data_IF_199965273899
#
_entry.id   IF_199965273899
#
_cell.length_a   1.000
_cell.length_b   1.000
_cell.length_c   1.000
_cell.angle_alpha   90.00
_cell.angle_beta   90.00
_cell.angle_gamma   90.00
#
_symmetry.space_group_name_H-M   'P 1'
#
loop_
_entity.id
_entity.type
_entity.pdbx_description
1 polymer ?
#
# COMPACT_ATOMS: atom_id res chain seq x y z
N UNK A 1 23.78 -12.46 -30.99
CA UNK A 1 23.46 -12.57 -29.93
C UNK A 1 24.13 -13.52 -28.99
N UNK A 2 24.21 -14.66 -29.09
CA UNK A 2 24.62 -15.70 -28.46
C UNK A 2 26.01 -15.48 -28.26
N UNK A 3 26.56 -15.55 -29.73
CA UNK A 3 28.35 -15.08 -30.14
C UNK A 3 28.77 -14.28 -29.29
N UNK A 4 27.93 -12.87 -28.78
CA UNK A 4 28.60 -11.72 -27.51
C UNK A 4 28.65 -12.23 -26.15
N UNK A 5 27.50 -13.19 -25.98
CA UNK A 5 27.31 -13.58 -24.33
C UNK A 5 28.42 -15.03 -24.32
N UNK A 6 29.05 -15.55 -25.40
CA UNK A 6 29.99 -16.21 -25.81
C UNK A 6 31.57 -16.03 -25.31
N UNK A 7 31.40 -15.00 -25.49
CA UNK A 7 32.72 -14.21 -26.17
C UNK A 7 33.08 -13.77 -24.56
N UNK A 8 31.53 -12.96 -23.85
CA UNK A 8 32.01 -12.23 -23.04
C UNK A 8 32.10 -13.51 -22.01
N UNK A 9 31.47 -14.28 -21.81
CA UNK A 9 31.88 -15.37 -20.82
C UNK A 9 33.15 -16.17 -20.88
N UNK A 10 34.03 -16.58 -22.31
CA UNK A 10 35.23 -16.50 -22.52
C UNK A 10 35.98 -16.13 -21.82
N UNK A 11 36.07 -14.48 -21.82
CA UNK A 11 36.30 -13.74 -21.41
C UNK A 11 36.72 -13.22 -20.03
N UNK A 12 35.40 -13.56 -18.95
CA UNK A 12 35.18 -13.56 -18.03
C UNK A 12 36.13 -14.56 -16.82
N UNK A 13 35.93 -15.78 -17.63
CA UNK A 13 36.55 -17.30 -17.60
C UNK A 13 38.25 -16.87 -17.57
N UNK A 14 38.71 -16.48 -18.93
CA UNK A 14 40.05 -15.84 -19.05
C UNK A 14 40.31 -15.57 -17.93
N UNK A 15 40.04 -14.34 -17.14
CA UNK A 15 40.40 -12.97 -16.23
C UNK A 15 40.30 -14.18 -14.76
N UNK A 16 39.64 -14.74 -14.58
CA UNK A 16 39.66 -15.77 -13.30
C UNK A 16 40.48 -16.32 -13.32
N UNK A 17 41.16 -17.52 -14.51
CA UNK A 17 41.96 -18.04 -14.99
C UNK A 17 43.19 -17.56 -14.61
N UNK A 18 43.74 -16.37 -15.13
CA UNK A 18 45.20 -15.38 -15.06
C UNK A 18 45.43 -14.99 -13.86
N UNK A 19 43.93 -14.70 -13.22
CA UNK A 19 43.95 -13.92 -11.31
C UNK A 19 44.86 -15.23 -10.87
N UNK A 20 43.91 -16.24 -10.83
CA UNK A 20 44.04 -17.61 -9.84
C UNK A 20 45.62 -17.68 -10.16
N UNK A 21 46.15 -17.57 -11.38
CA UNK A 21 47.84 -17.86 -12.10
C UNK A 21 48.94 -17.29 -11.50
N UNK A 22 47.95 -15.96 -10.96
CA UNK A 22 49.35 -14.38 -11.01
C UNK A 22 49.07 -14.35 -9.49
N UNK A 23 48.08 -14.68 -8.63
CA UNK A 23 48.24 -15.31 -7.52
C UNK A 23 49.01 -16.32 -6.89
N UNK A 24 49.37 -17.29 -7.38
CA UNK A 24 50.55 -18.35 -7.03
C UNK A 24 51.97 -17.99 -7.57
N UNK A 25 52.37 -17.39 -8.27
CA UNK A 25 53.99 -16.98 -8.68
C UNK A 25 54.51 -15.61 -8.21
N UNK A 26 55.54 -15.81 -8.75
CA UNK A 26 56.71 -14.46 -8.00
C UNK A 26 55.86 -12.74 -8.25
N UNK A 27 54.97 -12.75 -8.99
CA UNK A 27 54.19 -11.48 -9.39
C UNK A 27 52.97 -11.28 -8.41
N UNK A 28 53.13 -11.76 -7.34
CA UNK A 28 52.01 -11.73 -6.51
C UNK A 28 51.59 -9.97 -5.84
N UNK A 29 51.95 -9.34 -6.16
CA UNK A 29 52.12 -7.62 -5.99
C UNK A 29 51.36 -6.97 -7.32
N UNK A 30 51.01 -7.54 -8.35
CA UNK A 30 50.65 -7.30 -9.52
C UNK A 30 49.14 -7.61 -9.87
N UNK A 31 48.80 -8.68 -9.05
CA UNK A 31 47.42 -9.35 -9.08
C UNK A 31 46.17 -8.39 -8.73
N UNK A 32 46.77 -7.83 -7.33
CA UNK A 32 45.64 -7.05 -6.84
C UNK A 32 45.19 -5.76 -7.49
N UNK A 33 45.67 -4.85 -8.64
CA UNK A 33 44.74 -4.15 -9.44
C UNK A 33 44.10 -4.68 -10.58
N UNK A 34 44.56 -5.99 -11.31
CA UNK A 34 44.15 -6.45 -12.36
C UNK A 34 43.24 -7.11 -11.87
N UNK A 35 42.45 -8.50 -10.82
CA UNK A 35 42.00 -8.63 -10.08
C UNK A 35 40.43 -7.67 -9.70
N UNK A 36 40.78 -6.28 -9.34
CA UNK A 36 40.09 -5.03 -9.37
C UNK A 36 39.24 -4.56 -10.78
N UNK A 37 39.72 -4.82 -11.62
CA UNK A 37 40.19 -4.18 -12.70
C UNK A 37 39.14 -5.28 -13.37
N UNK A 38 39.25 -6.67 -12.98
CA UNK A 38 38.38 -7.91 -13.37
C UNK A 38 37.68 -8.04 -13.04
N UNK A 39 36.92 -7.81 -11.93
CA UNK A 39 35.67 -7.74 -11.29
C UNK A 39 34.90 -6.57 -11.93
N UNK A 40 35.54 -5.47 -12.25
CA UNK A 40 34.63 -4.46 -12.66
C UNK A 40 34.34 -4.92 -14.33
N UNK A 41 35.37 -5.04 -14.94
CA UNK A 41 34.92 -5.82 -16.18
C UNK A 41 33.86 -6.87 -16.51
N UNK A 42 33.81 -7.78 -15.46
CA UNK A 42 32.90 -8.88 -14.97
C UNK A 42 31.65 -7.93 -15.20
N UNK A 43 31.37 -6.76 -13.96
CA UNK A 43 30.41 -6.45 -13.17
C UNK A 43 29.75 -5.73 -15.11
N UNK A 44 30.44 -4.52 -15.23
CA UNK A 44 30.05 -4.06 -16.50
C UNK A 44 29.48 -5.08 -17.54
N UNK A 45 30.43 -5.72 -18.30
CA UNK A 45 29.56 -6.66 -18.73
C UNK A 45 28.47 -7.39 -18.37
N UNK A 46 28.05 -7.82 -16.86
CA UNK A 46 26.83 -8.19 -16.71
C UNK A 46 25.88 -7.20 -16.69
N UNK A 47 26.36 -6.50 -16.59
CA UNK A 47 25.25 -5.10 -16.35
C UNK A 47 24.84 -4.46 -17.25
N UNK A 48 25.75 -4.81 -18.81
CA UNK A 48 25.24 -4.31 -20.01
C UNK A 48 24.82 -5.59 -20.79
N UNK A 49 25.05 -6.77 -20.35
CA UNK A 49 24.27 -7.93 -20.65
C UNK A 49 22.81 -8.13 -20.06
N UNK A 50 22.77 -7.60 -19.06
CA UNK A 50 21.23 -7.67 -18.68
C UNK A 50 20.20 -6.33 -19.11
N UNK A 51 21.24 -5.01 -19.10
CA UNK A 51 20.45 -4.13 -20.25
C UNK A 51 19.51 -3.95 -21.99
N UNK A 52 20.54 -5.54 -22.26
CA UNK A 52 19.98 -5.84 -23.82
C UNK A 52 18.78 -7.22 -23.48
N UNK A 53 18.71 -7.55 -22.07
CA UNK A 53 17.11 -8.16 -21.96
C UNK A 53 16.09 -7.19 -22.69
N UNK A 54 14.97 -8.15 -23.08
CA UNK A 54 13.60 -7.27 -23.89
C UNK A 54 13.33 -6.60 -22.57
N UNK A 55 12.71 -5.24 -22.32
CA UNK A 55 12.24 -4.64 -21.01
C UNK A 55 10.35 -4.97 -21.64
N UNK A 56 10.15 -6.20 -20.95
CA UNK A 56 8.50 -6.25 -20.67
C UNK A 56 7.87 -4.94 -21.14
N UNK A 57 7.05 -5.41 -22.18
CA UNK A 57 6.04 -3.53 -22.21
C UNK A 57 4.94 -3.20 -20.59
N UNK A 58 5.55 -1.84 -20.55
CA UNK A 58 5.19 -1.18 -19.68
C UNK A 58 3.34 -1.61 -19.41
N UNK A 59 3.23 -2.18 -18.25
CA UNK A 59 1.80 -2.72 -17.66
C UNK A 59 0.75 -1.53 -18.40
N UNK A 60 1.22 0.21 -17.89
CA UNK A 60 0.44 0.84 -18.24
C UNK A 60 0.39 1.65 -19.41
N UNK A 61 0.62 0.33 -20.71
CA UNK A 61 0.13 0.69 -21.92
C UNK A 61 -0.99 -0.29 -22.27
N UNK A 62 -1.43 -0.92 -21.15
CA UNK A 62 -2.52 -1.78 -21.25
C UNK A 62 -3.51 -1.64 -19.93
N UNK A 63 -3.99 -0.78 -19.66
CA UNK A 63 -4.87 -0.30 -18.61
C UNK A 63 -6.20 -0.62 -19.06
N UNK A 64 -6.49 -0.43 -20.76
CA UNK A 64 -7.96 -0.09 -21.03
C UNK A 64 -8.25 -2.04 -21.27
N UNK A 65 -9.46 -2.29 -20.49
CA UNK A 65 -10.08 -3.26 -20.89
C UNK A 65 -11.50 -3.70 -21.36
N UNK A 66 -12.37 -2.49 -21.49
CA UNK A 66 -13.47 -2.47 -22.25
C UNK A 66 -15.06 -3.79 -21.68
N UNK A 67 -14.48 -4.59 -20.79
CA UNK A 67 -15.35 -5.39 -20.10
C UNK A 67 -17.05 -4.96 -20.15
N UNK A 68 -18.12 -5.15 -20.61
CA UNK A 68 -18.97 -5.42 -20.60
C UNK A 68 -19.62 -5.43 -18.80
N UNK A 69 -20.28 -4.57 -19.05
CA UNK A 69 -20.98 -4.99 -17.69
C UNK A 69 -22.06 -5.68 -17.39
N UNK A 70 -21.59 -6.84 -16.74
CA UNK A 70 -23.29 -7.97 -16.76
C UNK A 70 -24.09 -7.44 -15.94
N UNK A 71 -25.51 -8.25 -16.61
CA UNK A 71 -26.91 -7.59 -15.93
C UNK A 71 -26.70 -7.95 -14.62
N UNK A 72 -26.45 -9.06 -13.84
CA UNK A 72 -25.91 -8.84 -12.30
C UNK A 72 -25.35 -7.81 -12.03
N UNK A 73 -24.13 -7.07 -12.59
CA UNK A 73 -23.72 -6.03 -11.47
C UNK A 73 -24.22 -4.22 -12.22
N UNK A 74 -25.36 -3.95 -13.33
CA UNK A 74 -26.21 -3.17 -13.32
C UNK A 74 -25.94 -2.25 -12.37
N UNK A 75 -26.16 -2.67 -11.16
CA UNK A 75 -26.37 -1.58 -10.22
C UNK A 75 -25.51 -1.85 -9.41
N UNK A 76 -24.93 -2.69 -9.14
CA UNK A 76 -23.25 -3.05 -8.38
C UNK A 76 -22.34 -1.06 -8.86
N UNK A 77 -21.99 -0.69 -7.24
CA UNK A 77 -20.88 0.04 -7.47
C UNK A 77 -19.52 -0.63 -7.85
N UNK A 78 -19.02 0.48 -8.58
CA UNK A 78 -17.15 0.46 -8.65
C UNK A 78 -16.41 0.26 -7.80
N UNK A 79 -15.41 -0.32 -7.12
CA UNK A 79 -14.87 -0.64 -5.87
C UNK A 79 -13.41 0.30 -5.63
N UNK A 80 -12.81 1.20 -5.28
CA UNK A 80 -11.46 1.90 -4.68
C UNK A 80 -11.17 1.07 -3.52
N UNK A 81 -9.77 0.91 -3.59
CA UNK A 81 -9.46 0.34 -2.10
C UNK A 81 -8.34 1.11 -2.22
N UNK A 82 -8.17 2.57 -1.18
CA UNK A 82 -7.20 3.11 -0.90
C UNK A 82 -6.24 2.31 0.06
N UNK A 83 -4.99 1.78 -0.21
CA UNK A 83 -4.10 1.12 1.12
C UNK A 83 -2.95 2.03 1.37
N UNK A 84 -2.83 2.56 2.43
CA UNK A 84 -1.85 3.31 2.97
C UNK A 84 -0.61 2.98 3.89
N UNK A 85 0.39 2.62 3.41
CA UNK A 85 1.58 2.04 4.17
C UNK A 85 1.89 2.46 5.68
N UNK A 86 1.75 1.49 6.23
CA UNK A 86 2.21 2.06 8.37
C UNK A 86 1.48 2.89 8.26
N UNK A 87 0.13 3.61 7.82
CA UNK A 87 -0.87 4.63 8.79
C UNK A 87 -1.43 4.07 10.09
N UNK A 88 -1.37 4.66 10.87
CA UNK A 88 -1.79 4.46 12.18
C UNK A 88 -3.11 5.59 12.23
N UNK A 89 -3.98 4.51 12.81
CA UNK A 89 -5.70 4.94 13.07
C UNK A 89 -5.19 6.27 13.58
N UNK A 90 -4.75 6.43 14.77
CA UNK A 90 -4.24 7.14 16.07
C UNK A 90 -3.58 8.96 15.25
N UNK A 91 -3.54 8.62 14.22
CA UNK A 91 -3.12 10.40 13.36
C UNK A 91 -3.74 10.44 12.73
N UNK A 92 -4.98 9.80 12.02
CA UNK A 92 -6.11 10.83 11.65
C UNK A 92 -7.46 11.27 12.67
N UNK A 93 -7.38 12.76 11.75
CA UNK A 93 -8.42 13.49 12.45
C UNK A 93 -9.80 12.77 13.35
N UNK A 94 -10.00 12.36 12.37
CA UNK A 94 -11.63 11.36 12.49
C UNK A 94 -11.66 9.88 13.86
N UNK A 95 -10.22 9.48 14.03
CA UNK A 95 -10.16 9.01 15.23
C UNK A 95 -9.18 9.56 16.20
N UNK A 96 -9.07 11.19 16.74
CA UNK A 96 -8.59 11.48 17.44
C UNK A 96 -7.31 12.16 17.25
N UNK A 97 -6.59 12.06 16.33
CA UNK A 97 -5.04 12.56 15.87
C UNK A 97 -5.45 13.96 15.47
N UNK A 98 -4.13 14.40 15.21
CA UNK A 98 -3.98 15.90 15.62
C UNK A 98 -4.38 16.68 14.39
N UNK A 99 -4.98 17.85 14.50
CA UNK A 99 -5.99 18.71 13.34
C UNK A 99 -5.09 18.61 12.60
N UNK A 100 -5.88 18.75 11.42
CA UNK A 100 -5.12 19.23 10.47
C UNK A 100 -4.43 18.44 9.68
N UNK A 101 -3.98 17.29 10.27
CA UNK A 101 -3.16 16.05 9.48
C UNK A 101 -4.39 15.60 8.19
N UNK A 102 -5.17 15.21 8.19
CA UNK A 102 -6.06 14.51 7.50
C UNK A 102 -7.10 14.84 6.95
N UNK A 103 -7.51 16.20 6.51
CA UNK A 103 -8.78 16.55 6.41
C UNK A 103 -9.79 15.98 4.59
N UNK A 104 -8.77 15.80 4.08
CA UNK A 104 -9.52 14.60 3.05
C UNK A 104 -9.32 13.61 3.20
N UNK A 105 -9.01 12.46 3.89
CA UNK A 105 -9.73 11.09 4.27
C UNK A 105 -10.39 11.83 5.73
N UNK A 106 -10.49 13.05 6.54
CA UNK A 106 -11.68 12.61 7.25
C UNK A 106 -13.24 13.38 6.62
N UNK A 107 -12.86 14.02 5.30
CA UNK A 107 -13.95 14.40 4.51
C UNK A 107 -14.40 13.05 3.80
N UNK A 108 -13.71 12.01 3.13
CA UNK A 108 -14.03 10.82 3.27
C UNK A 108 -15.14 9.41 4.39
N UNK A 109 -14.06 10.14 5.50
CA UNK A 109 -15.05 9.29 6.63
C UNK A 109 -16.27 10.17 7.38
N UNK A 110 -16.80 10.88 6.98
CA UNK A 110 -17.51 11.48 7.48
C UNK A 110 -18.63 11.21 6.32
N UNK A 111 -18.34 11.29 5.35
CA UNK A 111 -19.52 10.44 3.61
C UNK A 111 -19.61 8.99 4.08
N UNK A 112 -19.00 8.38 5.06
CA UNK A 112 -19.06 6.74 5.16
C UNK A 112 -18.80 6.71 6.44
N UNK A 113 -18.70 4.59 6.47
CA UNK A 113 -18.50 4.57 8.06
C UNK A 113 -17.43 4.27 8.78
N UNK A 114 -16.97 4.63 9.61
CA UNK A 114 -15.71 4.46 10.37
C UNK A 114 -15.67 3.68 11.24
N UNK A 115 -14.94 2.41 11.42
CA UNK A 115 -15.19 1.49 12.23
C UNK A 115 -13.71 2.17 13.59
N UNK A 116 -14.38 2.10 14.64
CA UNK A 116 -13.19 2.74 15.53
C UNK A 116 -12.32 1.53 15.37
N UNK A 117 -12.33 0.13 16.15
CA UNK A 117 -11.45 -0.76 16.10
C UNK A 117 -11.52 -1.94 15.02
N UNK A 118 -10.45 -1.52 14.34
CA UNK A 118 -10.14 -2.20 13.58
C UNK A 118 -8.25 -2.91 12.88
N UNK A 119 -8.47 -3.92 13.35
CA UNK A 119 -7.23 -4.69 13.25
C UNK A 119 -6.47 -5.34 12.81
N UNK A 120 -5.00 -5.19 11.92
CA UNK A 120 -4.07 -5.84 10.90
C UNK A 120 -3.93 -7.41 11.34
N UNK A 121 -3.71 -8.07 10.41
CA UNK A 121 -3.51 -9.34 10.75
C UNK A 121 -2.40 -9.61 11.09
N UNK A 122 -0.80 -8.42 10.72
CA UNK A 122 0.22 -9.04 11.09
C UNK A 122 1.00 -7.66 11.12
N UNK A 123 2.33 -7.28 11.85
CA UNK A 123 2.60 -5.79 11.38
C UNK A 123 4.11 -6.17 10.89
N UNK A 124 3.59 -6.28 9.37
CA UNK A 124 4.56 -6.03 8.38
C UNK A 124 3.64 -6.38 6.78
N UNK A 125 4.16 -6.07 5.78
CA UNK A 125 3.16 -5.69 4.54
C UNK A 125 2.85 -6.74 3.97
N UNK A 126 3.87 -7.48 3.77
CA UNK A 126 3.62 -9.28 2.96
C UNK A 126 2.35 -9.75 3.26
N UNK A 127 2.82 -9.84 4.90
CA UNK A 127 1.51 -10.82 5.47
C UNK A 127 0.05 -10.26 5.99
N UNK A 128 0.19 -9.28 6.07
CA UNK A 128 -1.30 -8.07 6.21
C UNK A 128 -2.04 -8.27 4.83
N UNK A 129 -0.91 -7.77 3.70
CA UNK A 129 -1.58 -7.53 2.33
C UNK A 129 -1.89 -9.12 2.27
N UNK A 130 -1.70 -9.87 2.51
CA UNK A 130 -1.77 -11.83 2.20
C UNK A 130 -3.31 -11.70 3.01
N UNK A 131 -3.00 -11.03 4.21
CA UNK A 131 -4.79 -11.34 4.82
C UNK A 131 -6.09 -10.69 4.29
N UNK A 132 -5.38 -9.09 3.80
CA UNK A 132 -6.15 -8.18 2.74
C UNK A 132 -7.10 -9.01 1.40
N UNK A 133 -6.03 -9.54 1.05
CA UNK A 133 -6.71 -10.36 -0.15
C UNK A 133 -7.21 -11.36 -0.24
N UNK A 134 -6.67 -12.06 0.49
CA UNK A 134 -7.36 -13.86 0.82
C UNK A 134 -8.60 -13.80 1.60
N UNK A 135 -8.75 -12.83 2.66
CA UNK A 135 -9.72 -13.11 3.90
C UNK A 135 -9.31 -14.04 4.44
N UNK A 136 -8.18 -14.38 4.80
CA UNK A 136 -6.97 -15.58 5.50
C UNK A 136 -6.43 -14.49 6.72
N UNK A 137 -6.42 -15.82 7.44
CA UNK A 137 -5.05 -15.30 8.57
C UNK A 137 -3.73 -15.55 8.36
N UNK A 138 -2.75 -15.00 8.92
CA UNK A 138 -1.36 -15.78 8.41
C UNK A 138 -1.04 -17.06 8.57
N UNK A 139 -1.57 -17.95 9.73
CA UNK A 139 -1.48 -19.20 9.47
C UNK A 139 -2.51 -20.25 8.56
N UNK A 140 -3.45 -19.12 7.83
CA UNK A 140 -3.97 -19.76 6.58
C UNK A 140 -3.51 -19.37 5.20
N UNK A 141 -3.04 -18.21 5.12
CA UNK A 141 -2.10 -17.77 3.96
C UNK A 141 -0.57 -18.16 3.55
N UNK A 142 0.01 -18.45 4.39
CA UNK A 142 1.26 -18.80 4.71
C UNK A 142 1.98 -18.03 3.93
N UNK A 143 1.74 -16.74 3.78
CA UNK A 143 2.68 -15.53 3.33
C UNK A 143 3.24 -14.53 4.76
N UNK A 144 3.64 -15.49 5.34
CA UNK A 144 4.48 -15.59 6.75
C UNK A 144 6.11 -15.12 7.28
N UNK A 145 6.55 -15.15 6.28
CA UNK A 145 8.20 -15.58 6.31
C UNK A 145 8.63 -14.73 5.12
N UNK A 146 9.77 -13.84 4.82
CA UNK A 146 10.29 -12.86 3.94
C UNK A 146 10.75 -13.70 2.90
N UNK A 147 10.88 -14.94 2.89
CA UNK A 147 11.21 -15.73 1.30
C UNK A 147 9.45 -16.43 1.29
N UNK A 148 8.48 -16.03 1.52
CA UNK A 148 7.26 -16.39 1.01
C UNK A 148 6.48 -15.87 -0.07
N UNK A 149 5.82 -16.73 -0.57
CA UNK A 149 4.84 -16.17 -1.73
C UNK A 149 3.51 -16.43 -1.20
N UNK A 150 2.73 -15.84 -1.63
CA UNK A 150 1.18 -16.03 -1.92
C UNK A 150 1.22 -17.67 -2.66
N UNK A 151 0.26 -18.59 -1.79
CA UNK A 151 -0.03 -19.86 -2.93
C UNK A 151 -0.87 -19.66 -3.35
N UNK A 152 -0.94 -20.24 -5.06
CA UNK A 152 -2.41 -20.03 -5.58
C UNK A 152 -2.99 -20.65 -5.76
N UNK A 153 -3.05 -21.79 -4.86
CA UNK A 153 -4.60 -22.30 -4.16
C UNK A 153 -5.34 -21.52 -3.52
N UNK A 154 -5.08 -20.11 -2.84
CA UNK A 154 -5.45 -19.43 -2.52
C UNK A 154 -6.37 -18.49 -3.00
N UNK A 155 -7.89 -18.41 -2.95
CA UNK A 155 -8.76 -17.24 -3.63
C UNK A 155 -8.93 -16.09 -3.13
N UNK A 156 -8.21 -15.01 -4.20
CA UNK A 156 -8.18 -13.54 -3.73
C UNK A 156 -9.12 -13.25 -4.44
N UNK A 157 -9.38 -11.91 -3.68
CA UNK A 157 -11.02 -11.27 -3.68
C UNK A 157 -10.54 -10.78 -4.95
N UNK A 158 -9.77 -10.26 -5.56
CA UNK A 158 -9.18 -10.37 -7.52
C UNK A 158 -10.04 -10.98 -8.40
N UNK A 159 -9.86 -12.48 -7.81
CA UNK A 159 -10.47 -13.91 -8.65
C UNK A 159 -11.75 -13.73 -8.41
N UNK A 160 -12.23 -13.51 -6.95
CA UNK A 160 -14.29 -13.69 -7.19
C UNK A 160 -14.77 -12.74 -7.89
N UNK A 161 -13.92 -11.43 -8.07
CA UNK A 161 -14.79 -10.15 -8.55
C UNK A 161 -14.55 -10.53 -10.27
N UNK A 162 -13.49 -10.79 -10.88
CA UNK A 162 -13.04 -11.41 -12.31
C UNK A 162 -13.70 -12.13 -12.64
N UNK A 163 -14.07 -13.30 -12.25
CA UNK A 163 -14.49 -14.28 -12.34
C UNK A 163 -16.58 -13.80 -12.95
N UNK A 164 -16.80 -12.85 -11.84
CA UNK A 164 -18.35 -11.81 -12.45
C UNK A 164 -18.04 -11.11 -13.32
N UNK A 165 -16.87 -10.86 -14.05
CA UNK A 165 -16.94 -9.78 -15.59
C UNK A 165 -16.58 -8.54 -14.99
N UNK A 166 -15.91 -8.15 -13.37
CA UNK A 166 -15.70 -7.21 -13.09
C UNK A 166 -14.00 -6.92 -13.70
N UNK A 167 -13.64 -5.89 -13.91
CA UNK A 167 -12.24 -5.25 -14.53
C UNK A 167 -11.28 -4.90 -13.19
N UNK A 168 -10.43 -6.05 -13.29
CA UNK A 168 -9.65 -6.04 -11.43
C UNK A 168 -8.28 -5.21 -11.95
N UNK A 169 -8.07 -4.27 -10.94
CA UNK A 169 -6.27 -4.06 -11.15
C UNK A 169 -5.96 -3.27 -9.42
N UNK A 170 -4.38 -3.33 -9.60
CA UNK A 170 -4.05 -3.24 -8.49
C UNK A 170 -2.60 -2.51 -8.57
N UNK A 171 -2.97 -1.10 -8.71
CA UNK A 171 -1.38 -0.15 -8.33
C UNK A 171 -0.78 -0.53 -6.99
N UNK A 172 0.41 -1.53 -6.83
CA UNK A 172 1.29 -2.06 -5.54
C UNK A 172 2.74 -1.14 -5.73
N UNK A 173 2.75 -0.40 -4.86
CA UNK A 173 3.98 0.46 -4.70
C UNK A 173 5.00 0.20 -3.59
N UNK A 174 4.78 -1.28 -2.93
CA UNK A 174 5.80 -1.91 -2.25
C UNK A 174 6.55 -2.94 -2.69
N UNK A 175 7.47 -3.29 -2.74
CA UNK A 175 8.51 -4.32 -3.48
C UNK A 175 7.83 -5.65 -2.88
N UNK A 176 7.21 -5.63 -1.25
CA UNK A 176 6.57 -6.65 -0.53
C UNK A 176 5.50 -7.21 -1.22
N UNK A 177 4.44 -6.53 -2.28
CA UNK A 177 3.26 -6.89 -2.61
C UNK A 177 3.63 -6.71 -4.25
N UNK A 178 4.54 -7.49 -4.95
CA UNK A 178 4.94 -7.67 -6.56
C UNK A 178 4.88 -9.37 -6.95
N UNK A 179 4.42 -9.21 -8.30
CA UNK A 179 4.22 -10.68 -8.68
C UNK A 179 5.09 -12.21 -8.41
N UNK A 180 6.46 -11.33 -8.11
CA UNK A 180 7.27 -12.22 -7.28
C UNK A 180 7.03 -13.21 -6.40
N UNK A 181 5.63 -12.12 -5.88
CA UNK A 181 5.33 -12.59 -3.84
C UNK A 181 4.07 -13.39 -4.79
N UNK A 182 3.47 -13.13 -5.32
CA UNK A 182 2.00 -14.10 -6.26
C UNK A 182 0.92 -13.07 -5.86
N UNK A 183 1.12 -11.70 -5.70
CA UNK A 183 0.01 -10.74 -5.39
C UNK A 183 -0.74 -10.20 -6.77
N UNK A 184 -0.74 -10.36 -7.98
CA UNK A 184 -0.97 -10.27 -9.22
C UNK A 184 -2.17 -11.43 -9.82
N UNK A 185 -2.29 -12.57 -8.86
CA UNK A 185 -3.53 -13.11 -9.02
C UNK A 185 -4.85 -12.84 -9.40
N UNK A 186 -5.16 -13.11 -10.28
CA UNK A 186 -6.84 -12.81 -10.84
C UNK A 186 -6.56 -11.43 -11.05
N UNK A 187 -6.02 -10.31 -11.15
CA UNK A 187 -5.66 -8.89 -12.16
C UNK A 187 -5.98 -9.04 -13.39
N UNK A 188 -6.78 -8.26 -14.27
CA UNK A 188 -6.37 -8.12 -15.29
C UNK A 188 -5.64 -6.86 -15.80
N UNK A 189 -4.97 -5.98 -14.65
CA UNK A 189 -3.49 -5.31 -14.45
C UNK A 189 -3.27 -5.06 -13.63
N UNK A 190 -1.97 -5.56 -13.26
CA UNK A 190 -1.31 -5.32 -12.23
C UNK A 190 -0.21 -5.00 -12.50
N UNK A 191 0.16 -3.44 -11.55
CA UNK A 191 1.17 -2.65 -12.20
C UNK A 191 2.18 -3.01 -10.84
N UNK A 192 3.57 -2.97 -10.63
CA UNK A 192 4.40 -2.35 -9.78
C UNK A 192 4.80 -1.15 -9.88
N UNK A 193 4.42 -0.06 -9.21
CA UNK A 193 4.51 0.78 -9.45
C UNK A 193 6.16 1.51 -9.00
N UNK A 194 7.25 1.00 -9.45
CA UNK A 194 8.47 0.26 -9.05
C UNK A 194 9.32 1.83 -9.20
N UNK A 195 10.38 2.19 -8.04
CA UNK A 195 10.87 3.12 -8.06
C UNK A 195 11.74 3.38 -9.30
N UNK A 196 12.16 4.73 -9.73
CA UNK A 196 13.01 4.60 -10.81
C UNK A 196 14.19 4.26 -10.61
N UNK A 197 14.37 2.95 -11.18
CA UNK A 197 15.74 2.84 -11.44
C UNK A 197 16.77 3.13 -12.27
N UNK A 198 17.48 3.60 -11.88
CA UNK A 198 18.79 4.22 -12.60
C UNK A 198 19.44 2.92 -13.47
N UNK A 199 19.62 3.03 -15.19
CA UNK A 199 20.25 2.15 -15.84
C UNK A 199 19.72 1.55 -16.16
N UNK A 200 17.81 1.35 -16.81
CA UNK A 200 17.10 0.65 -17.24
C UNK A 200 16.78 -0.85 -16.89
N UNK A 201 17.10 -1.59 -15.44
CA UNK A 201 17.13 -2.22 -15.05
C UNK A 201 16.05 -2.98 -14.73
N UNK A 202 15.90 -4.44 -14.90
CA UNK A 202 14.18 -5.41 -14.43
C UNK A 202 14.29 -5.48 -13.15
N UNK A 203 13.08 -5.68 -12.63
CA UNK A 203 12.46 -6.33 -11.26
C UNK A 203 13.59 -7.18 -10.27
N UNK A 204 14.23 -8.49 -11.50
CA UNK A 204 15.12 -9.16 -11.50
C UNK A 204 16.55 -9.32 -10.93
N UNK A 205 16.80 -8.04 -11.41
CA UNK A 205 18.08 -7.63 -10.66
C UNK A 205 18.84 -7.28 -9.77
N UNK A 206 17.49 -6.61 -8.73
CA UNK A 206 17.93 -5.49 -7.48
C UNK A 206 17.42 -6.61 -6.85
N UNK A 207 18.31 -7.26 -6.17
CA UNK A 207 18.37 -8.17 -5.41
C UNK A 207 18.72 -6.79 -4.23
N UNK A 208 17.58 -6.84 -2.87
CA UNK A 208 17.92 -6.04 -1.60
C UNK A 208 19.20 -5.29 -1.41
N UNK A 209 20.28 -6.72 -1.60
CA UNK A 209 21.78 -6.76 -1.02
C UNK A 209 22.24 -5.80 -2.18
N UNK A 210 22.28 -5.45 -3.23
CA UNK A 210 22.71 -4.99 -4.60
C UNK A 210 21.99 -3.24 -4.37
N UNK A 211 20.95 -3.21 -4.43
CA UNK A 211 20.05 -2.13 -3.68
C UNK A 211 20.94 -1.10 -2.86
N UNK A 212 20.91 -1.79 -1.94
CA UNK A 212 21.64 -1.38 -0.20
C UNK A 212 23.28 -0.89 -0.65
N UNK A 213 23.73 -1.96 -1.70
CA UNK A 213 25.11 -1.60 -1.80
C UNK A 213 25.13 0.18 -2.81
N UNK A 214 24.70 0.05 -3.32
CA UNK A 214 24.47 1.20 -4.73
C UNK A 214 24.50 2.56 -3.73
N UNK A 215 23.05 2.61 -3.14
CA UNK A 215 22.48 3.70 -2.34
C UNK A 215 23.83 4.25 -1.53
N UNK A 216 24.02 3.36 -0.74
CA UNK A 216 24.61 3.35 0.16
C UNK A 216 26.18 3.89 -0.18
N UNK A 217 26.70 3.73 -1.31
CA UNK A 217 28.02 4.15 -2.48
C UNK A 217 27.45 5.64 -3.15
N UNK A 218 25.88 5.81 -2.77
CA UNK A 218 26.19 6.94 -3.67
C UNK A 218 25.32 8.05 -2.53
N UNK A 219 25.00 7.66 -1.44
CA UNK A 219 25.04 8.31 0.20
C UNK A 219 26.17 8.81 0.66
N UNK A 220 27.05 8.08 0.50
CA UNK A 220 28.90 8.86 0.62
C UNK A 220 29.38 9.30 -0.23
N UNK A 221 28.74 9.62 -1.20
CA UNK A 221 29.40 10.49 -2.38
C UNK A 221 28.27 11.95 -2.47
N UNK A 222 27.63 12.36 -0.91
CA UNK A 222 26.96 13.08 -1.20
C UNK A 222 26.11 13.50 -1.97
N UNK A 223 24.92 12.38 -2.28
CA UNK A 223 23.94 13.04 -3.02
C UNK A 223 22.95 12.94 -2.07
N UNK A 224 21.92 14.21 -2.49
CA UNK A 224 20.66 13.94 -1.45
C UNK A 224 19.73 12.93 -2.03
N UNK A 225 18.99 12.62 -0.87
CA UNK A 225 18.03 11.89 -0.84
C UNK A 225 16.82 11.93 -1.71
N UNK A 226 16.29 11.19 -2.81
CA UNK A 226 14.86 11.76 -3.23
C UNK A 226 14.04 10.36 -3.45
N UNK A 227 12.52 10.64 -2.40
CA UNK A 227 11.78 9.92 -2.27
C UNK A 227 11.40 8.76 -3.79
N UNK A 228 11.75 9.43 -4.74
CA UNK A 228 11.61 8.30 -6.03
C UNK A 228 12.44 7.38 -6.31
N UNK A 229 13.20 7.31 -5.06
CA UNK A 229 14.84 5.88 -5.47
C UNK A 229 14.12 5.18 -4.59
N UNK A 230 13.02 5.35 -3.82
CA UNK A 230 12.22 4.30 -2.20
C UNK A 230 11.32 3.88 -3.04
N UNK A 231 10.18 4.88 -3.59
CA UNK A 231 8.73 4.42 -4.27
C UNK A 231 8.62 5.62 -5.16
N UNK A 232 7.28 5.20 -5.69
CA UNK A 232 6.69 6.11 -6.28
C UNK A 232 5.80 7.51 -4.93
N UNK A 233 5.74 8.76 -5.65
CA UNK A 233 5.41 9.61 -4.65
C UNK A 233 3.78 9.27 -5.19
N UNK A 234 2.97 9.33 -3.73
CA UNK A 234 1.17 9.26 -3.46
C UNK A 234 0.57 10.19 -5.28
N UNK A 235 0.73 11.18 -5.81
CA UNK A 235 0.41 11.95 -6.71
C UNK A 235 0.93 11.11 -8.43
N UNK A 236 1.45 10.28 -8.61
CA UNK A 236 2.24 9.42 -9.80
C UNK A 236 1.20 8.36 -9.48
N UNK A 237 1.24 7.74 -8.74
CA UNK A 237 0.48 6.39 -8.51
C UNK A 237 -1.05 7.01 -8.45
N UNK A 238 -1.59 8.37 -8.13
CA UNK A 238 -2.97 8.48 -8.40
C UNK A 238 -3.50 8.85 -9.84
N UNK A 239 -2.32 9.28 -10.35
CA UNK A 239 -1.86 9.76 -11.83
C UNK A 239 -2.59 8.35 -12.33
N UNK A 240 -1.86 7.30 -12.27
CA UNK A 240 -1.87 5.95 -12.56
C UNK A 240 -3.51 5.21 -12.63
N UNK A 241 -3.62 5.35 -11.32
CA UNK A 241 -5.30 5.06 -11.08
C UNK A 241 -6.30 5.78 -11.59
N UNK A 242 -6.38 7.37 -12.12
CA UNK A 242 -7.10 7.98 -12.70
C UNK A 242 -7.21 7.53 -13.90
N UNK A 243 -5.98 7.22 -14.56
CA UNK A 243 -5.89 6.91 -16.11
C UNK A 243 -6.36 5.75 -16.18
N UNK A 244 -6.51 4.72 -14.98
CA UNK A 244 -7.25 3.16 -15.23
C UNK A 244 -8.43 3.60 -15.61
N UNK A 245 -9.10 4.33 -14.15
CA UNK A 245 -10.98 4.37 -13.73
C UNK A 245 -11.02 4.92 -15.53
N UNK A 246 -10.34 5.99 -15.82
CA UNK A 246 -10.73 6.77 -17.00
C UNK A 246 -11.15 5.56 -18.35
N UNK A 247 -10.06 4.90 -18.27
CA UNK A 247 -9.73 3.68 -19.57
C UNK A 247 -11.00 2.22 -19.54
N UNK A 248 -11.45 2.40 -18.09
CA UNK A 248 -12.65 1.43 -17.86
C UNK A 248 -13.80 2.05 -17.11
N UNK A 249 -14.10 3.13 -17.49
CA UNK A 249 -15.61 4.33 -17.13
C UNK A 249 -16.72 3.54 -17.70
N UNK A 250 -16.92 2.72 -18.61
CA UNK A 250 -17.86 2.02 -19.40
C UNK A 250 -17.96 0.40 -18.79
N UNK A 251 -16.93 0.10 -17.36
CA UNK A 251 -16.95 -1.23 -17.18
C UNK A 251 -17.33 -1.31 -15.89
N UNK A 252 -17.61 -2.41 -14.61
CA UNK A 252 -17.30 -2.54 -13.75
C UNK A 252 -15.76 -2.51 -13.47
N UNK A 253 -15.45 -2.06 -12.24
CA UNK A 253 -13.87 -2.32 -12.35
C UNK A 253 -13.56 -1.98 -10.60
N UNK A 254 -12.66 -3.22 -9.83
CA UNK A 254 -11.78 -2.59 -8.89
C UNK A 254 -11.02 -2.08 -8.94
N UNK A 255 -10.32 -1.43 -8.52
CA UNK A 255 -9.24 -0.95 -8.31
C UNK A 255 -8.70 -0.94 -6.90
N UNK A 256 -7.09 -1.37 -6.31
CA UNK A 256 -6.72 -1.55 -5.52
C UNK A 256 -5.39 0.08 -5.58
N UNK A 257 -5.10 0.47 -4.70
CA UNK A 257 -4.13 1.72 -5.15
C UNK A 257 -3.27 1.84 -3.31
N UNK A 258 -2.29 1.31 -3.52
CA UNK A 258 -0.79 1.12 -2.22
C UNK A 258 -0.43 2.55 -2.40
N UNK A 259 -0.79 3.44 -1.50
CA UNK A 259 0.32 4.62 -1.25
C UNK A 259 0.91 4.51 -0.13
N UNK A 260 2.52 4.80 0.01
CA UNK A 260 3.86 4.78 0.68
C UNK A 260 4.05 5.65 1.43
N UNK A 261 3.36 6.98 1.78
CA UNK A 261 3.81 7.86 2.56
C UNK A 261 2.29 7.40 3.48
N UNK A 262 2.70 7.08 5.05
CA UNK A 262 3.89 7.75 5.96
C UNK A 262 5.17 6.83 5.67
N UNK A 263 5.31 5.21 5.28
CA UNK A 263 6.17 3.99 5.46
C UNK A 263 7.91 5.23 5.10
N UNK A 264 8.80 4.03 5.93
CA UNK A 264 10.13 4.78 6.34
C UNK A 264 10.87 4.46 4.69
N UNK A 265 11.42 5.61 3.74
CA UNK A 265 12.32 6.39 4.81
C UNK A 265 11.51 7.85 4.89
N UNK A 266 11.16 8.16 6.08
CA UNK A 266 10.45 9.49 6.28
C UNK A 266 11.47 10.81 6.08
N UNK A 267 10.48 11.97 5.24
CA UNK A 267 11.31 13.19 4.38
C UNK A 267 10.27 14.48 4.87
N UNK A 268 11.42 14.73 5.50
CA UNK A 268 11.00 16.88 6.16
C UNK A 268 10.47 17.35 4.54
N UNK A 269 9.23 17.67 5.49
CA UNK A 269 8.79 18.85 4.16
C UNK A 269 8.19 20.49 4.55
N UNK A 270 9.14 21.60 4.25
CA UNK A 270 9.44 22.62 4.78
C UNK A 270 8.82 23.39 4.27
N UNK A 271 7.64 23.32 3.77
CA UNK A 271 6.12 23.71 2.86
C UNK A 271 5.52 23.62 4.13
N UNK A 272 5.35 22.57 5.18
CA UNK A 272 4.51 22.21 6.16
C UNK A 272 4.31 22.83 7.17
N UNK A 273 6.06 24.01 7.40
CA UNK A 273 6.04 24.50 8.65
C UNK A 273 6.21 25.64 8.20
N UNK A 274 5.66 26.12 6.66
CA UNK A 274 6.49 27.47 6.33
C UNK A 274 7.46 27.84 6.25
N UNK A 275 8.71 27.53 6.00
CA UNK A 275 9.93 27.51 5.71
C UNK A 275 10.54 27.51 4.60
N UNK A 276 9.78 27.18 3.31
CA UNK A 276 9.64 26.91 1.90
C UNK A 276 9.06 27.11 0.85
N UNK A 277 9.47 26.22 -0.31
CA UNK A 277 8.74 24.93 -1.44
C UNK A 277 9.50 24.03 -1.21
N UNK A 278 8.44 23.19 -1.03
CA UNK A 278 9.40 21.63 -0.76
C UNK A 278 9.28 21.17 -3.02
N UNK A 279 10.14 20.78 -3.53
CA UNK A 279 9.75 19.69 -4.29
C UNK A 279 11.17 18.53 -3.86
N UNK A 280 11.82 18.60 -3.09
CA UNK A 280 12.65 17.42 -2.55
C UNK A 280 13.80 17.63 -1.46
N UNK A 281 12.92 18.16 0.16
CA UNK A 281 14.61 18.00 0.41
C UNK A 281 15.19 16.90 1.33
N UNK A 282 16.09 16.12 0.87
CA UNK A 282 17.57 15.76 1.45
C UNK A 282 17.34 15.01 2.71
N UNK A 283 17.13 15.28 3.68
CA UNK A 283 16.81 14.45 4.89
C UNK A 283 15.85 13.27 5.20
N UNK A 284 16.22 12.06 4.53
CA UNK A 284 15.21 11.05 4.77
C UNK A 284 15.77 10.35 6.20
N UNK A 285 14.88 9.83 6.56
CA UNK A 285 14.88 8.64 8.42
C UNK A 285 14.71 7.47 7.91
N UNK A 286 15.56 7.04 7.68
CA UNK A 286 15.51 4.96 6.96
C UNK A 286 15.56 4.26 8.44
N UNK A 287 14.83 3.19 8.25
CA UNK A 287 15.28 2.28 9.84
C UNK A 287 16.23 1.77 8.99
N UNK A 288 17.17 1.03 7.98
CA UNK A 288 18.07 0.94 7.33
C UNK A 288 19.82 1.62 7.97
N UNK A 289 19.12 2.85 8.42
CA UNK A 289 20.55 3.91 8.76
C UNK A 289 20.13 3.77 10.51
N UNK A 290 19.20 3.78 11.06
CA UNK A 290 18.89 3.46 12.30
C UNK A 290 18.10 2.93 13.03
N UNK A 291 18.90 1.63 12.84
CA UNK A 291 17.92 0.48 13.41
C UNK A 291 16.97 0.33 14.75
N UNK A 292 17.81 1.66 15.44
CA UNK A 292 16.78 1.50 17.14
C UNK A 292 17.51 2.91 17.34
N UNK A 293 16.44 3.98 16.98
CA UNK A 293 16.54 5.44 17.37
C UNK A 293 16.53 5.62 19.14
N UNK A 294 17.29 6.62 19.96
CA UNK A 294 17.27 7.02 20.93
C UNK A 294 15.30 7.72 21.29
N UNK A 295 14.63 7.50 22.39
CA UNK A 295 13.34 8.03 22.80
C UNK A 295 13.12 9.59 22.44
N UNK A 296 15.02 10.29 22.45
CA UNK A 296 14.61 11.97 21.91
C UNK A 296 14.35 11.65 20.63
N UNK A 297 15.07 11.09 19.45
CA UNK A 297 14.74 10.58 18.46
C UNK A 297 13.49 9.90 17.57
N UNK A 298 13.02 9.41 18.69
CA UNK A 298 11.42 8.92 18.66
C UNK A 298 9.79 9.95 18.55
N UNK A 299 10.22 10.85 19.30
CA UNK A 299 9.37 12.14 19.20
C UNK A 299 9.23 13.38 18.18
N UNK A 300 10.81 13.08 17.44
CA UNK A 300 11.54 14.15 16.19
C UNK A 300 10.77 13.71 14.82
N UNK A 301 11.15 11.84 15.10
CA UNK A 301 10.47 10.48 13.59
C UNK A 301 9.17 10.98 13.26
N UNK A 302 7.83 10.73 14.96
CA UNK A 302 6.77 10.71 15.16
C UNK A 302 5.96 12.01 14.49
N UNK A 303 6.93 13.51 14.60
CA UNK A 303 6.98 14.41 13.94
C UNK A 303 7.01 14.51 12.52
N UNK A 304 7.98 13.91 12.09
CA UNK A 304 8.22 13.93 10.30
C UNK A 304 7.08 12.54 9.76
N UNK A 305 7.34 12.09 10.60
CA UNK A 305 5.96 10.79 10.25
C UNK A 305 4.37 10.87 9.82
N UNK A 306 3.96 12.33 10.80
CA UNK A 306 2.74 13.09 10.90
C UNK A 306 2.85 14.03 9.80
N UNK A 307 3.89 14.46 9.51
CA UNK A 307 3.90 15.66 8.28
C UNK A 307 4.56 14.93 7.01
N UNK A 308 4.20 13.66 7.00
CA UNK A 308 4.08 12.77 5.56
C UNK A 308 2.58 12.22 5.47
N UNK A 309 1.90 11.84 6.33
CA UNK A 309 0.77 11.87 6.49
C UNK A 309 0.35 13.05 5.94
N UNK A 310 0.45 14.27 6.58
CA UNK A 310 -0.25 15.52 6.01
C UNK A 310 0.32 16.24 4.49
N UNK A 311 1.36 15.43 4.20
CA UNK A 311 1.44 15.68 2.49
C UNK A 311 0.88 14.89 1.70
N UNK A 312 0.92 13.16 2.34
CA UNK A 312 -0.05 12.50 1.73
C UNK A 312 -1.52 12.61 1.30
N UNK A 313 -2.34 13.31 2.18
CA UNK A 313 -3.10 13.37 2.48
C UNK A 313 -3.94 14.71 1.31
N UNK A 314 -2.83 15.88 1.03
CA UNK A 314 -2.71 17.04 0.09
C UNK A 314 -2.61 16.36 -1.02
N UNK A 315 -1.83 15.55 -1.48
CA UNK A 315 -1.60 14.75 -2.92
C UNK A 315 -2.77 13.92 -2.74
N UNK A 316 -3.83 13.77 -2.36
CA UNK A 316 -4.95 13.39 -2.07
C UNK A 316 -5.94 13.71 -2.69
N UNK A 317 -5.89 15.14 -2.21
CA UNK A 317 -7.36 16.00 -2.44
C UNK A 317 -7.31 16.33 -4.16
N UNK A 318 -6.10 16.69 -5.11
CA UNK A 318 -7.08 17.00 -6.27
C UNK A 318 -7.37 15.37 -6.93
N UNK A 319 -6.86 14.33 -6.54
CA UNK A 319 -7.82 13.21 -7.39
C UNK A 319 -9.22 12.83 -6.76
N UNK A 320 -9.66 13.19 -5.25
CA UNK A 320 -10.78 12.73 -4.50
C UNK A 320 -11.54 14.18 -5.37
N UNK A 321 -11.24 15.17 -5.67
CA UNK A 321 -11.96 16.49 -6.31
C UNK A 321 -12.10 16.20 -7.64
N UNK A 322 -11.26 15.40 -8.44
CA UNK A 322 -11.38 15.09 -9.64
C UNK A 322 -12.66 13.70 -9.27
N UNK A 323 -12.76 12.77 -8.30
CA UNK A 323 -13.89 11.89 -8.37
C UNK A 323 -14.94 12.32 -8.25
N UNK A 324 -15.18 13.61 -7.20
CA UNK A 324 -16.63 13.97 -7.03
C UNK A 324 -16.92 14.97 -8.03
N UNK A 325 -15.98 15.80 -8.87
CA UNK A 325 -16.23 16.61 -10.16
C UNK A 325 -17.06 15.50 -11.13
N UNK A 326 -16.70 14.44 -11.44
CA UNK A 326 -16.80 13.93 -12.31
C UNK A 326 -18.18 12.50 -12.03
N UNK A 327 -18.46 13.04 -10.52
CA UNK A 327 -19.66 11.83 -10.23
C UNK A 327 -19.56 10.72 -10.04
N UNK A 328 -18.14 10.47 -9.86
CA UNK A 328 -17.38 8.77 -9.97
C UNK A 328 -17.42 8.90 -7.97
N UNK A 329 -17.39 9.36 -7.54
CA UNK A 329 -16.80 9.83 -5.59
C UNK A 329 -18.46 8.93 -5.36
N UNK A 330 -19.98 9.22 -5.89
CA UNK A 330 -21.14 9.25 -5.35
C UNK A 330 -21.55 7.68 -5.65
N UNK A 331 -20.67 7.52 -6.67
CA UNK A 331 -21.18 5.80 -7.26
C UNK A 331 -20.27 4.39 -7.01
N UNK A 332 -18.84 5.04 -6.60
CA UNK A 332 -17.80 4.42 -6.30
C UNK A 332 -17.97 3.93 -4.59
N UNK A 333 -17.73 2.72 -4.36
CA UNK A 333 -17.47 2.06 -3.37
C UNK A 333 -16.27 2.85 -2.42
N UNK A 334 -15.83 3.04 -1.50
CA UNK A 334 -14.48 3.49 -1.22
C UNK A 334 -14.14 2.95 -0.09
N UNK A 335 -13.09 2.19 0.30
CA UNK A 335 -12.20 1.89 1.48
C UNK A 335 -11.33 2.33 1.49
N UNK A 336 -10.65 2.74 2.67
CA UNK A 336 -9.54 3.55 3.40
C UNK A 336 -9.05 2.44 4.03
N UNK A 337 -7.53 2.32 4.42
CA UNK A 337 -7.37 1.21 5.37
C UNK A 337 -5.71 1.15 4.99
N UNK A 338 -4.54 0.48 6.23
CA UNK A 338 -3.53 0.35 6.18
C UNK A 338 -3.39 -1.19 6.18
N UNK A 339 -2.45 -1.24 5.86
CA UNK A 339 -1.73 -2.94 5.75
C UNK A 339 -1.18 -3.07 7.14
N UNK A 340 -0.80 -1.96 7.96
CA UNK A 340 -0.42 -2.00 9.50
C UNK A 340 0.18 -0.63 10.32
N UNK A 341 0.37 -0.50 11.63
CA UNK A 341 1.03 0.87 11.67
C UNK A 341 2.37 0.85 12.05
N UNK A 342 2.84 2.02 12.54
CA UNK A 342 4.66 1.93 13.15
C UNK A 342 4.67 2.75 14.26
N UNK A 343 5.65 1.70 15.13
CA UNK A 343 6.19 1.98 16.61
C UNK A 343 7.29 3.22 17.03
N UNK A 344 7.22 4.43 17.60
CA UNK A 344 8.38 5.47 17.85
C UNK A 344 8.33 4.96 19.26
N UNK A 345 8.75 4.01 19.78
CA UNK A 345 9.14 3.82 21.34
C UNK A 345 8.18 3.43 22.20
N UNK A 346 7.09 3.76 22.06
CA UNK A 346 5.70 3.52 23.36
C UNK A 346 5.76 2.26 23.86
N UNK A 347 6.48 1.36 23.65
CA UNK A 347 6.37 0.18 24.18
C UNK A 347 7.81 -0.26 23.90
N UNK A 348 8.60 0.13 23.67
CA UNK A 348 10.54 0.45 23.43
C UNK A 348 10.69 -0.48 22.20
N UNK A 349 9.73 -1.21 21.46
CA UNK A 349 9.88 -1.04 19.91
C UNK A 349 9.58 0.10 19.22
N UNK A 350 10.63 -0.19 17.64
CA UNK A 350 10.48 1.13 17.20
C UNK A 350 10.53 -0.04 15.76
N UNK A 351 10.15 1.30 14.93
CA UNK A 351 9.53 0.60 13.12
C UNK A 351 8.23 -0.36 13.47
N UNK A 352 7.84 -0.95 12.26
CA UNK A 352 7.25 -2.21 12.39
C UNK A 352 7.57 -3.38 11.96
N UNK A 353 7.11 -3.97 11.89
CA UNK A 353 7.63 -6.38 12.25
C UNK A 353 7.78 -6.13 13.21
N UNK A 354 8.13 -5.60 14.11
CA UNK A 354 8.86 -6.21 15.38
C UNK A 354 8.11 -6.19 16.64
N UNK A 355 6.35 -5.61 17.06
CA UNK A 355 5.51 -6.04 17.79
C UNK A 355 4.45 -5.90 17.40
N UNK A 356 3.72 -6.58 18.09
CA UNK A 356 2.47 -6.53 17.96
C UNK A 356 1.01 -5.00 19.00
N UNK A 357 2.06 -4.44 19.24
CA UNK A 357 0.66 -3.47 20.23
C UNK A 357 0.00 -2.46 19.07
N UNK A 358 -1.04 -2.03 19.73
CA UNK A 358 -2.04 -1.17 18.91
C UNK A 358 -1.30 0.11 17.65
N UNK A 359 0.13 0.36 18.41
CA UNK A 359 0.55 0.94 17.46
C UNK A 359 1.10 0.89 16.09
N UNK A 360 1.49 -0.68 15.85
CA UNK A 360 1.04 -1.15 14.79
C UNK A 360 0.55 -2.42 13.79
N UNK A 361 -0.98 -2.36 15.02
CA UNK A 361 -1.62 -3.51 14.53
C UNK A 361 -3.39 -2.68 14.41
N UNK A 362 -3.55 -1.63 15.17
CA UNK A 362 -4.77 -0.86 15.03
C UNK A 362 -4.71 0.01 13.91
N UNK A 363 -5.32 -0.24 12.75
CA UNK A 363 -5.12 0.97 11.20
C UNK A 363 -6.57 1.20 11.41
N UNK A 364 -6.66 2.62 10.34
CA UNK A 364 -7.92 3.32 10.11
C UNK A 364 -8.77 1.84 8.92
N UNK A 365 -10.19 2.07 9.38
CA UNK A 365 -10.72 1.12 8.33
C UNK A 365 -12.17 2.53 7.81
N UNK A 366 -12.01 2.83 7.13
CA UNK A 366 -13.17 3.77 7.05
C UNK A 366 -14.13 2.96 5.35
N UNK A 367 -15.01 2.70 5.50
CA UNK A 367 -16.11 2.06 4.02
C UNK A 367 -16.88 3.17 3.41
N UNK A 368 -16.66 3.94 2.72
CA UNK A 368 -17.84 4.88 2.29
C UNK A 368 -18.82 3.94 0.86
N UNK A 369 -19.80 3.97 1.54
CA UNK A 369 -20.70 3.16 0.27
C UNK A 369 -21.23 4.22 -0.73
N UNK A 370 -21.68 3.80 -2.12
CA UNK A 370 -22.47 4.64 -2.66
C UNK A 370 -23.65 5.50 -2.78
N UNK A 371 -24.05 6.48 -2.57
CA UNK A 371 -24.69 7.32 -2.41
C UNK A 371 -24.91 7.88 -0.85
N UNK A 372 -23.76 7.58 0.00
CA UNK A 372 -23.48 8.26 1.14
C UNK A 372 -24.71 7.33 2.12
N UNK A 373 -24.90 5.88 1.57
CA UNK A 373 -25.39 5.34 2.75
C UNK A 373 -24.66 4.76 4.04
N UNK A 374 -25.25 4.64 5.07
CA UNK A 374 -24.74 4.77 6.27
C UNK A 374 -23.80 5.92 6.42
N UNK A 375 -23.22 6.68 6.20
CA UNK A 375 -22.75 7.96 5.71
C UNK A 375 -22.61 8.35 7.74
N UNK A 376 -21.67 9.10 8.28
CA UNK A 376 -21.41 9.99 9.15
C UNK A 376 -21.64 8.49 10.61
N UNK A 377 -21.73 7.26 10.11
CA UNK A 377 -21.87 6.11 11.01
C UNK A 377 -20.32 5.50 11.57
N UNK A 378 -20.06 5.34 12.72
CA UNK A 378 -19.26 5.34 13.39
C UNK A 378 -19.60 3.60 14.55
N UNK A 379 -18.75 3.00 14.40
CA UNK A 379 -18.34 1.75 15.06
C UNK A 379 -17.47 0.85 15.46
N UNK A 380 -18.21 0.87 17.35
CA UNK A 380 -17.23 0.88 18.15
C UNK A 380 -16.59 0.01 18.30
N UNK A 381 -17.36 -1.59 17.63
CA UNK A 381 -16.80 -3.11 18.04
C UNK A 381 -15.81 -3.33 16.65
N UNK A 382 -15.09 -4.74 16.84
CA UNK A 382 -13.96 -4.60 16.45
C UNK A 382 -14.23 -5.39 15.19
N UNK A 383 -13.35 -4.61 13.73
CA UNK A 383 -13.64 -4.87 12.39
C UNK A 383 -12.06 -5.52 12.49
N UNK A 384 -12.00 -6.81 11.02
CA UNK A 384 -10.33 -7.36 10.77
C UNK A 384 -9.98 -6.67 9.67
N UNK A 385 -8.91 -6.70 9.01
CA UNK A 385 -8.61 -6.68 7.64
C UNK A 385 -9.13 -7.33 6.38
N UNK A 386 -9.37 -9.38 7.06
CA UNK A 386 -10.09 -10.42 6.93
C UNK A 386 -11.34 -9.82 6.13
N UNK A 387 -12.01 -8.76 7.08
CA UNK A 387 -13.28 -9.00 7.13
C UNK A 387 -13.52 -7.68 5.83
N UNK A 388 -12.69 -7.27 5.08
CA UNK A 388 -12.81 -6.36 4.01
C UNK A 388 -13.35 -7.05 2.61
N UNK A 389 -12.50 -8.04 2.38
CA UNK A 389 -13.09 -8.62 0.89
C UNK A 389 -14.35 -9.12 0.81
N UNK A 390 -14.57 -10.07 2.12
CA UNK A 390 -16.20 -10.53 2.42
C UNK A 390 -17.34 -9.41 2.18
N UNK A 391 -17.02 -8.07 2.68
CA UNK A 391 -17.86 -6.98 2.80
C UNK A 391 -17.66 -6.65 1.27
N UNK A 392 -16.93 -6.36 0.28
CA UNK A 392 -16.65 -5.95 -0.92
C UNK A 392 -17.40 -6.72 -1.49
N UNK A 393 -17.17 -8.04 -1.44
CA UNK A 393 -18.44 -9.29 -2.54
C UNK A 393 -19.71 -9.08 -1.85
N UNK A 394 -20.24 -9.22 -1.11
CA UNK A 394 -21.16 -8.55 -0.51
C UNK A 394 -21.88 -7.19 -0.95
N UNK A 395 -21.67 -5.79 -0.81
CA UNK A 395 -21.90 -4.89 -1.67
C UNK A 395 -22.16 -5.19 -2.89
N UNK A 396 -21.27 -5.83 -3.85
CA UNK A 396 -21.80 -5.80 -5.12
C UNK A 396 -22.76 -7.24 -5.35
N UNK A 397 -23.44 -7.96 -4.34
CA UNK A 397 -23.97 -8.99 -4.67
C UNK A 397 -23.60 -10.13 -4.92
N UNK A 398 -22.13 -10.04 -4.95
CA UNK A 398 -21.04 -11.15 -5.46
C UNK A 398 -20.93 -12.48 -4.11
N UNK A 399 -21.17 -13.42 -4.31
CA UNK A 399 -21.03 -14.47 -3.13
C UNK A 399 -19.28 -14.51 -2.72
N UNK A 400 -19.16 -14.40 -1.38
CA UNK A 400 -17.50 -14.81 -0.71
C UNK A 400 -17.11 -16.18 -0.84
N UNK A 401 -15.59 -16.10 -1.50
CA UNK A 401 -15.56 -17.32 -1.41
C UNK A 401 -15.52 -18.51 0.08
N UNK A 402 -16.21 -19.68 0.11
CA UNK A 402 -16.36 -20.43 1.46
C UNK A 402 -15.03 -20.72 2.04
N UNK A 403 -14.04 -20.55 1.11
CA UNK A 403 -12.53 -20.42 2.06
C UNK A 403 -12.32 -19.35 3.21
N UNK A 404 -12.64 -18.14 2.68
CA UNK A 404 -12.46 -17.01 3.44
C UNK A 404 -12.95 -17.12 4.95
N UNK A 405 -11.85 -16.31 5.58
CA UNK A 405 -12.16 -16.51 7.21
C UNK A 405 -12.84 -14.95 7.75
N UNK A 406 -13.20 -14.06 6.89
CA UNK A 406 -13.38 -12.89 7.21
C UNK A 406 -15.18 -13.02 7.03
N UNK A 407 -16.23 -11.98 7.72
CA UNK A 407 -17.30 -11.62 7.70
C UNK A 407 -17.69 -10.46 6.82
N UNK A 408 -18.70 -10.24 5.97
CA UNK A 408 -19.51 -9.09 6.10
C UNK A 408 -20.05 -8.10 6.67
N UNK A 409 -19.43 -7.05 7.31
CA UNK A 409 -19.95 -6.19 8.13
C UNK A 409 -21.11 -5.33 7.98
N UNK A 410 -21.46 -5.16 6.65
CA UNK A 410 -22.57 -4.72 6.84
C UNK A 410 -23.88 -4.79 7.23
N UNK A 411 -24.19 -6.27 7.38
CA UNK A 411 -25.70 -6.45 8.24
C UNK A 411 -25.74 -5.99 9.54
N UNK A 412 -24.37 -6.34 10.45
CA UNK A 412 -24.13 -6.13 11.71
C UNK A 412 -24.39 -4.33 12.03
N UNK A 413 -24.01 -3.71 11.30
CA UNK A 413 -23.82 -2.05 11.15
C UNK A 413 -25.17 -1.64 11.12
N UNK A 414 -26.41 -2.48 10.18
CA UNK A 414 -27.41 -1.92 9.44
C UNK A 414 -28.77 -2.31 10.48
N UNK A 415 -27.78 -3.46 11.57
CA UNK A 415 -29.14 -3.73 12.46
C UNK A 415 -28.46 -2.91 13.77
N UNK A 416 -27.79 -2.03 13.62
CA UNK A 416 -27.17 -1.59 15.05
C UNK A 416 -27.79 0.08 14.86
N UNK A 417 -27.72 0.23 13.40
CA UNK A 417 -28.86 1.56 13.03
C UNK A 417 -30.46 1.16 13.15
N UNK A 418 -30.53 0.05 12.97
CA UNK A 418 -32.44 -0.31 13.21
C UNK A 418 -32.57 -0.30 14.26
N UNK A 419 -31.81 -0.64 15.65
CA UNK A 419 -31.20 -0.44 16.90
C UNK A 419 -31.33 0.79 17.55
N UNK A 420 -30.90 1.49 17.19
CA UNK A 420 -30.42 2.62 17.75
C UNK A 420 -31.46 3.75 17.48
N UNK A 421 -31.94 3.41 16.29
CA UNK A 421 -33.67 4.42 15.65
C UNK A 421 -34.72 3.30 16.21
N UNK A 422 -34.82 2.23 16.97
CA UNK A 422 -36.09 2.16 17.23
C UNK A 422 -35.55 3.12 18.97
N UNK A 423 -34.75 2.72 19.33
CA UNK A 423 -34.58 2.92 20.75
C UNK A 423 -34.58 4.80 20.71
N UNK A 424 -34.44 5.52 19.64
CA UNK A 424 -34.72 6.89 19.67
C UNK A 424 -36.28 7.08 19.71
N UNK A 425 -36.87 6.26 18.68
CA UNK A 425 -38.37 6.55 18.46
C UNK A 425 -38.88 6.17 20.22
N UNK A 426 -38.92 4.83 20.62
CA UNK A 426 -38.70 4.77 21.87
C UNK A 426 -39.27 6.05 22.98
N UNK A 427 -37.88 6.91 22.89
CA UNK A 427 -37.70 7.43 23.68
C UNK A 427 -38.72 8.91 23.53
N UNK A 428 -38.89 8.98 21.97
CA UNK A 428 -39.58 10.90 21.36
C UNK A 428 -41.15 10.01 21.92
N UNK A 429 -41.20 8.81 21.47
CA UNK A 429 -42.67 8.49 22.13
C UNK A 429 -43.37 8.97 23.29
N UNK A 430 -42.39 8.41 24.28
CA UNK A 430 -41.87 8.29 25.67
C UNK A 430 -42.73 9.84 25.93
N UNK A 431 -41.51 11.07 25.52
CA UNK A 431 -41.86 12.49 25.37
C UNK A 431 -42.88 13.10 25.13
N UNK A 432 -43.56 12.55 24.16
CA UNK A 432 -45.24 13.05 23.14
C UNK A 432 -46.05 12.46 24.56
N UNK A 433 -46.39 11.08 24.59
CA UNK A 433 -47.33 10.93 25.53
C UNK A 433 -47.13 11.24 26.90
N UNK A 434 -46.19 11.81 27.56
CA UNK A 434 -45.53 12.04 28.86
C UNK A 434 -46.47 13.39 28.79
N UNK A 435 -46.23 14.37 27.73
CA UNK A 435 -46.70 16.02 27.04
C UNK A 435 -48.43 15.85 26.72
N UNK A 436 -48.59 14.96 26.23
CA UNK A 436 -50.14 14.86 26.23
C UNK A 436 -50.62 14.21 27.61
N UNK A 437 -50.49 13.29 28.10
CA UNK A 437 -50.94 13.60 29.68
C UNK A 437 -50.66 14.21 30.51
N UNK A 438 -50.15 15.23 30.18
CA UNK A 438 -50.60 16.73 31.05
C UNK A 438 -49.72 16.21 32.41
N UNK A 439 -48.22 15.08 32.42
CA UNK A 439 -47.89 15.57 33.86
C UNK A 439 -46.88 16.70 33.65
N UNK A 440 -47.56 17.59 34.47
CA UNK A 440 -47.20 18.89 35.12
C UNK A 440 -46.11 18.53 36.48
N UNK A 441 -44.73 18.42 36.19
CA UNK A 441 -44.08 17.67 37.15
C UNK A 441 -44.21 18.94 38.01
N UNK A 442 -45.04 19.00 39.34
CA UNK A 442 -44.97 19.03 40.60
C UNK A 442 -43.41 18.84 41.41
#
# INVERSE_FOLDING_TARGET
KLGIVVVLGLFAAFELLMGARLAAGPLKLLARPVGALGAWGVLVVSTGALALLPVGDDPRGTMAHHKPVPAELADAPDVLILTVDTLRADHLGTYGGPEGVSPVLDGIAADGIVFEHASAHASWTRSSFASLWTSRIPSGHKADRKASRLPEELVLLSEVLQARGVTTANLANNINVTQTFGFDQGYDTFVYEAPAYHFGATESVFSLTFYKVVHKLREKLGGHKAIESFYQPADVVLADARAFIEANAESRWMLGVHLMEPHDPYFEHPYLDGSGTAITNGVGFARAEVERPSLDQAEYLKRVYTDEIRHMDRLLAPFVDWLKSTGRYDRTLIVITADHGEEFGEHGGFWHGTTLYEEQTHVPLIVKLPAGDLAGRRVPWQARLIDVAPTLTAALGVPPDPTWAGRDLLPDVRRDVADETAKRDAVENARVNAAANGVSAR
#
